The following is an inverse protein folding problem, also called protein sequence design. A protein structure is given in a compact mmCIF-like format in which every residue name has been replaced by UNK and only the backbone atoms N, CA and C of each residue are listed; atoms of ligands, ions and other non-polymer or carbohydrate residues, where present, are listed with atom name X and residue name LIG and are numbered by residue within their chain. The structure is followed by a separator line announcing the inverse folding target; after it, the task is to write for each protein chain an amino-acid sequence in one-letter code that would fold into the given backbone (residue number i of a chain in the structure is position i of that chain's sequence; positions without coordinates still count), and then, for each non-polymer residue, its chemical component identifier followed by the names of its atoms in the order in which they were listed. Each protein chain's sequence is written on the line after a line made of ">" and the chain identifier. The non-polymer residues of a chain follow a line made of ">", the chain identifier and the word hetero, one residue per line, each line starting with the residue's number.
data_IF_484332903844
#
_entry.id   IF_484332903844
#
_cell.length_a   1.000
_cell.length_b   1.000
_cell.length_c   1.000
_cell.angle_alpha   90.00
_cell.angle_beta   90.00
_cell.angle_gamma   90.00
#
_symmetry.space_group_name_H-M   'P 1'
#
loop_
_entity.id
_entity.type
_entity.pdbx_description
1 polymer ?
#
# COMPACT_ATOMS: atom_id res chain seq x y z
N UNK A 1 7.70 5.86 27.86
CA UNK A 1 7.64 5.39 26.82
C UNK A 1 9.32 6.27 26.19
N UNK A 2 9.95 5.04 25.35
CA UNK A 2 10.98 5.28 24.63
C UNK A 2 10.79 6.63 23.86
N UNK A 3 11.91 7.64 24.28
CA UNK A 3 11.94 8.96 23.13
C UNK A 3 12.11 8.83 21.70
N UNK A 4 12.82 7.80 21.45
CA UNK A 4 12.81 7.32 20.01
C UNK A 4 11.88 6.19 19.24
N UNK A 5 11.37 6.09 19.91
CA UNK A 5 9.89 5.89 19.60
C UNK A 5 8.61 6.65 19.43
N UNK A 6 8.99 7.70 20.30
CA UNK A 6 7.83 9.08 19.88
C UNK A 6 8.70 9.90 18.58
N UNK A 7 9.64 9.80 18.59
CA UNK A 7 10.06 10.94 17.56
C UNK A 7 9.98 9.42 16.01
N UNK A 8 9.92 8.38 15.96
CA UNK A 8 9.11 7.48 15.06
C UNK A 8 7.74 7.68 15.05
N UNK A 9 7.01 7.82 16.41
CA UNK A 9 5.81 7.90 15.58
C UNK A 9 5.33 9.37 14.96
N UNK A 10 6.02 10.38 15.32
CA UNK A 10 5.91 11.60 14.38
C UNK A 10 6.67 11.66 13.35
N UNK A 11 7.73 10.95 12.98
CA UNK A 11 8.15 11.23 11.56
C UNK A 11 6.96 10.27 10.72
N UNK A 12 6.24 8.75 11.20
CA UNK A 12 5.30 8.46 10.50
C UNK A 12 4.01 9.21 10.21
N UNK A 13 3.52 10.18 11.64
CA UNK A 13 2.68 10.85 11.16
C UNK A 13 2.76 11.48 9.89
N UNK A 14 3.91 12.48 9.89
CA UNK A 14 4.22 13.47 9.31
C UNK A 14 4.68 13.07 7.66
N UNK A 15 5.32 11.86 8.08
CA UNK A 15 5.30 10.99 6.55
C UNK A 15 3.93 10.67 5.84
N UNK A 16 2.89 10.47 6.25
CA UNK A 16 1.73 9.64 6.64
C UNK A 16 0.87 10.99 5.19
N UNK A 17 1.59 12.18 6.27
CA UNK A 17 0.88 13.30 5.64
C UNK A 17 0.89 13.64 4.00
N UNK A 18 2.82 13.64 4.37
CA UNK A 18 3.80 13.83 2.66
C UNK A 18 2.99 12.69 1.52
N UNK A 19 2.85 11.18 2.24
CA UNK A 19 2.90 10.42 1.26
C UNK A 19 1.08 11.01 0.74
N UNK A 20 0.30 10.74 1.69
CA UNK A 20 -1.37 10.99 1.13
C UNK A 20 -1.43 12.01 0.41
N UNK A 21 -0.49 13.56 0.39
CA UNK A 21 -0.68 14.29 0.15
C UNK A 21 -0.93 14.31 -1.36
N UNK A 22 0.31 13.54 -2.14
CA UNK A 22 -0.07 13.31 -3.55
C UNK A 22 -0.48 11.60 -4.04
N UNK A 23 -0.58 10.60 -3.29
CA UNK A 23 -0.95 9.56 -3.79
C UNK A 23 -2.11 9.52 -4.45
N UNK A 24 -3.27 10.36 -4.44
CA UNK A 24 -4.17 9.57 -5.21
C UNK A 24 -4.31 10.94 -6.69
N UNK A 25 -3.22 11.65 -6.68
CA UNK A 25 -2.79 12.80 -7.75
C UNK A 25 -1.91 12.06 -8.84
N UNK A 26 -0.74 11.19 -8.70
CA UNK A 26 0.48 10.90 -9.09
C UNK A 26 -0.20 10.44 -10.99
N UNK A 27 -1.54 9.75 -10.72
CA UNK A 27 -2.09 9.15 -11.92
C UNK A 27 -2.36 10.17 -12.85
N UNK A 28 -3.39 11.46 -12.51
CA UNK A 28 -3.67 12.56 -13.17
C UNK A 28 -2.44 13.19 -13.32
N UNK A 29 -1.27 13.31 -12.60
CA UNK A 29 -0.17 14.47 -12.68
C UNK A 29 0.47 13.92 -14.27
N UNK A 30 0.75 12.58 -14.00
CA UNK A 30 0.99 11.54 -15.11
C UNK A 30 0.36 12.11 -16.41
N UNK A 31 -0.88 12.13 -16.11
CA UNK A 31 -1.95 12.27 -17.90
C UNK A 31 -1.48 13.89 -18.02
N UNK A 32 -1.04 14.68 -17.01
CA UNK A 32 -1.08 15.87 -17.39
C UNK A 32 0.15 15.97 -17.96
N UNK A 33 1.37 15.14 -17.58
CA UNK A 33 2.74 15.36 -18.63
C UNK A 33 3.03 14.40 -19.44
N UNK A 34 1.57 14.26 -20.35
CA UNK A 34 1.61 13.40 -21.72
C UNK A 34 1.09 11.95 -21.83
N UNK A 35 1.43 11.57 -20.90
CA UNK A 35 1.34 9.72 -20.35
C UNK A 35 -0.38 9.94 -20.99
N UNK A 36 -0.36 8.48 -21.87
CA UNK A 36 -1.59 7.69 -22.16
C UNK A 36 -1.99 6.98 -20.95
N UNK A 37 -3.28 6.17 -21.05
CA UNK A 37 -3.52 5.43 -19.84
C UNK A 37 -2.33 4.30 -19.99
N UNK A 38 -1.96 3.56 -21.68
CA UNK A 38 -1.58 2.73 -21.28
C UNK A 38 0.04 3.23 -20.47
N UNK A 39 0.41 4.10 -20.71
CA UNK A 39 1.84 4.80 -20.28
C UNK A 39 1.56 4.81 -18.67
N UNK A 40 0.59 5.63 -18.70
CA UNK A 40 0.08 5.63 -16.99
C UNK A 40 0.27 4.09 -16.06
N UNK A 41 -0.43 2.93 -16.55
CA UNK A 41 -0.39 2.01 -15.99
C UNK A 41 1.33 1.33 -15.99
N UNK A 42 1.81 1.04 -17.22
CA UNK A 42 2.73 0.85 -17.38
C UNK A 42 3.92 1.78 -15.94
N UNK A 43 3.96 2.68 -16.14
CA UNK A 43 4.72 3.48 -15.21
C UNK A 43 4.39 3.37 -13.64
N UNK A 44 3.25 2.85 -13.41
CA UNK A 44 2.71 2.23 -12.27
C UNK A 44 3.13 0.84 -11.61
N UNK A 45 3.27 0.08 -13.04
CA UNK A 45 3.49 -1.22 -12.95
C UNK A 45 5.24 -1.45 -12.57
N UNK A 46 6.08 -0.38 -13.00
CA UNK A 46 6.97 -0.17 -12.88
C UNK A 46 7.50 0.62 -11.72
N UNK A 47 7.01 1.20 -11.27
CA UNK A 47 7.22 1.75 -9.60
C UNK A 47 7.14 0.38 -8.82
N UNK A 48 6.11 -0.13 -9.16
CA UNK A 48 5.48 -1.48 -8.06
C UNK A 48 6.64 -2.50 -8.09
N UNK A 49 7.02 -2.67 -9.14
CA UNK A 49 8.28 -3.64 -9.63
C UNK A 49 9.70 -2.52 -8.52
N UNK A 50 9.72 -1.67 -8.42
CA UNK A 50 10.98 -0.64 -7.91
C UNK A 50 10.42 -0.92 -6.52
N UNK A 51 9.14 -0.97 -6.10
CA UNK A 51 8.94 -1.34 -4.75
C UNK A 51 9.46 -3.15 -3.87
N UNK A 52 9.17 -3.90 -5.13
CA UNK A 52 9.47 -5.11 -4.74
C UNK A 52 10.82 -5.66 -4.87
N UNK A 53 11.98 -4.70 -5.37
CA UNK A 53 12.93 -5.36 -5.70
C UNK A 53 13.72 -5.02 -4.98
N UNK A 54 13.39 -3.92 -4.23
CA UNK A 54 13.71 -2.93 -2.97
C UNK A 54 14.01 -3.48 -1.23
N UNK A 55 12.69 -4.40 -0.97
CA UNK A 55 12.51 -5.55 0.07
C UNK A 55 13.71 -6.13 0.25
N UNK A 56 14.49 -6.89 -0.87
CA UNK A 56 15.25 -8.42 -1.10
C UNK A 56 16.73 -7.33 -0.57
N UNK A 57 16.84 -6.46 -1.08
CA UNK A 57 18.97 -5.86 -0.10
C UNK A 57 18.55 -5.48 0.95
N UNK A 58 17.51 -5.01 1.66
CA UNK A 58 17.28 -4.25 2.78
C UNK A 58 16.93 -5.44 4.36
N UNK A 59 16.95 -6.63 4.01
CA UNK A 59 16.79 -7.43 4.90
C UNK A 59 18.14 -7.63 5.52
N UNK A 60 19.40 -7.84 4.28
CA UNK A 60 20.30 -8.98 4.37
C UNK A 60 21.33 -7.16 4.56
N UNK A 61 21.45 -6.21 4.37
CA UNK A 61 21.90 -4.74 4.84
C UNK A 61 21.38 -4.72 6.25
N UNK A 62 20.37 -4.48 6.50
CA UNK A 62 20.10 -3.97 7.77
C UNK A 62 20.67 -4.99 9.10
N UNK A 63 20.90 -6.13 8.50
CA UNK A 63 22.00 -6.90 9.47
C UNK A 63 23.17 -6.47 9.62
N UNK A 64 23.71 -5.73 8.65
CA UNK A 64 25.38 -5.53 8.62
C UNK A 64 25.58 -4.13 8.69
N UNK A 65 24.82 -3.33 8.50
CA UNK A 65 24.95 -1.95 9.27
C UNK A 65 24.16 -1.11 9.95
N UNK A 66 23.41 -2.00 10.34
CA UNK A 66 22.14 -1.93 11.24
C UNK A 66 20.98 -0.96 10.96
N UNK A 67 20.02 -1.03 11.32
CA UNK A 67 18.24 -0.02 11.33
C UNK A 67 18.44 0.91 10.90
N UNK A 68 18.98 2.10 11.67
CA UNK A 68 19.17 2.97 11.88
C UNK A 68 19.58 3.89 10.21
N UNK A 69 20.70 3.93 10.14
CA UNK A 69 20.75 4.34 8.46
C UNK A 69 19.94 4.08 7.84
N UNK A 70 19.55 2.47 7.30
CA UNK A 70 18.71 2.42 6.47
C UNK A 70 17.37 3.24 6.49
N UNK A 71 16.72 3.22 8.07
CA UNK A 71 15.94 4.10 8.29
C UNK A 71 16.00 5.59 7.42
N UNK A 72 17.16 6.26 7.83
CA UNK A 72 17.47 7.36 7.46
C UNK A 72 17.61 7.93 5.74
N UNK A 73 18.45 6.47 5.33
CA UNK A 73 18.17 6.58 3.76
C UNK A 73 17.13 6.23 3.02
N UNK A 74 16.19 5.88 3.86
CA UNK A 74 14.93 5.41 2.82
C UNK A 74 14.08 6.98 3.25
N UNK A 75 13.86 7.97 4.45
CA UNK A 75 13.52 9.29 4.28
C UNK A 75 14.26 10.20 3.30
N UNK A 76 15.63 10.04 3.37
CA UNK A 76 16.41 10.81 2.26
C UNK A 76 16.13 10.62 1.00
N UNK A 77 15.88 9.14 0.17
CA UNK A 77 15.19 8.66 -0.98
C UNK A 77 13.63 9.55 -1.55
N UNK A 78 12.94 9.36 -0.11
CA UNK A 78 11.72 10.00 0.06
C UNK A 78 12.00 11.43 -0.27
N UNK A 79 12.64 12.39 0.29
CA UNK A 79 12.91 13.64 0.41
C UNK A 79 13.28 13.86 -1.06
N UNK A 80 14.16 13.19 -2.34
CA UNK A 80 14.96 13.70 -3.32
C UNK A 80 13.60 13.32 -4.13
N UNK A 81 12.85 11.85 -3.97
CA UNK A 81 11.84 11.46 -4.98
C UNK A 81 10.62 12.57 -5.14
N UNK A 82 10.42 13.51 -3.70
CA UNK A 82 9.14 14.39 -4.09
C UNK A 82 9.74 15.73 -4.70
N UNK A 83 11.09 15.80 -4.10
CA UNK A 83 11.67 16.96 -5.07
C UNK A 83 11.90 16.80 -6.63
N UNK A 84 12.44 16.05 -7.13
CA UNK A 84 12.22 15.17 -8.42
C UNK A 84 11.00 15.86 -8.74
N UNK A 85 9.77 14.98 -8.19
CA UNK A 85 8.42 14.90 -9.02
C UNK A 85 8.13 16.52 -8.48
N UNK A 86 8.02 17.53 -7.87
CA UNK A 86 8.04 18.66 -7.95
C UNK A 86 8.43 19.83 -8.77
N UNK A 87 9.63 19.85 -9.26
CA UNK A 87 10.59 19.89 -10.50
C UNK A 87 10.60 19.81 -11.18
N UNK A 88 9.93 18.49 -11.47
CA UNK A 88 9.70 17.89 -12.74
C UNK A 88 8.76 18.85 -13.73
N UNK A 89 9.43 18.95 -15.41
CA UNK A 89 8.99 19.56 -16.61
C UNK A 89 8.49 18.76 -17.65
N UNK A 90 8.93 17.79 -17.63
CA UNK A 90 8.86 16.35 -18.41
C UNK A 90 8.50 14.99 -17.70
N UNK A 91 7.85 14.20 -18.44
CA UNK A 91 7.39 12.80 -17.91
C UNK A 91 8.70 11.98 -17.93
N UNK A 92 9.60 11.81 -18.26
CA UNK A 92 11.18 10.84 -17.76
C UNK A 92 11.04 11.42 -16.10
N UNK A 93 11.54 12.97 -16.64
CA UNK A 93 11.95 13.06 -15.01
C UNK A 93 10.74 13.35 -13.60
N UNK A 94 9.98 13.58 -14.23
CA UNK A 94 8.54 13.03 -12.81
C UNK A 94 8.72 11.45 -12.79
N UNK A 95 8.80 10.24 -13.64
CA UNK A 95 8.73 8.86 -13.59
C UNK A 95 9.94 8.30 -12.81
N UNK A 96 11.33 8.81 -12.91
CA UNK A 96 12.50 8.96 -12.38
C UNK A 96 12.31 9.30 -10.73
N UNK A 97 11.39 10.40 -10.40
CA UNK A 97 10.95 10.59 -8.89
C UNK A 97 10.38 9.33 -8.23
N UNK A 98 9.24 8.82 -9.08
CA UNK A 98 8.70 7.96 -8.67
C UNK A 98 8.68 6.78 -8.69
N UNK A 99 9.22 5.98 -9.54
CA UNK A 99 10.36 5.02 -9.29
C UNK A 99 11.38 5.45 -7.60
N UNK A 100 11.74 6.21 -7.60
CA UNK A 100 12.59 6.49 -7.01
C UNK A 100 12.22 6.72 -5.24
N UNK A 101 10.72 7.01 -5.19
CA UNK A 101 9.65 6.89 -4.24
C UNK A 101 9.38 5.36 -3.97
N UNK A 102 9.16 4.84 -4.90
CA UNK A 102 8.82 3.25 -4.71
C UNK A 102 10.01 2.59 -4.00
N UNK A 103 11.41 2.46 -4.40
CA UNK A 103 12.30 2.29 -3.75
C UNK A 103 12.16 2.68 -2.01
N UNK A 104 11.64 3.66 -1.29
CA UNK A 104 11.36 3.73 -0.01
C UNK A 104 10.96 3.07 0.35
N UNK A 105 10.21 1.65 0.16
CA UNK A 105 9.61 0.65 0.46
C UNK A 105 10.31 -0.42 1.02
N UNK A 106 11.80 -0.78 0.66
CA UNK A 106 12.46 -1.65 1.94
C UNK A 106 12.56 -0.85 3.47
N UNK A 107 12.13 -0.09 3.21
CA UNK A 107 12.02 0.56 4.99
C UNK A 107 10.98 -0.28 6.32
N UNK A 108 10.24 -0.85 5.07
CA UNK A 108 8.86 -1.76 6.11
C UNK A 108 9.84 -2.68 6.92
N UNK A 109 10.70 -3.44 6.68
CA UNK A 109 11.21 -4.82 7.35
C UNK A 109 12.09 -3.83 8.68
N UNK A 110 13.00 -3.16 8.39
CA UNK A 110 14.21 -2.57 9.31
C UNK A 110 13.21 -1.32 9.86
N UNK A 111 11.72 -0.45 10.09
CA UNK A 111 11.31 -0.15 10.97
C UNK A 111 10.21 -0.72 11.99
N UNK A 112 9.85 -2.32 11.14
CA UNK A 112 9.28 -3.44 12.34
C UNK A 112 9.78 -3.50 13.26
N UNK A 113 11.61 -4.05 12.94
CA UNK A 113 12.33 -4.49 13.46
C UNK A 113 12.81 -3.53 14.80
N UNK A 114 12.87 -2.33 14.14
CA UNK A 114 13.30 -1.18 15.02
C UNK A 114 12.42 -1.08 15.87
N UNK A 115 11.38 -0.66 15.73
CA UNK A 115 10.61 -0.59 16.47
C UNK A 115 9.88 -1.49 17.63
N UNK A 116 9.97 -2.86 17.34
CA UNK A 116 10.05 -4.12 17.93
C UNK A 116 11.91 -4.19 19.37
N UNK A 117 12.77 -3.35 18.50
CA UNK A 117 13.46 -3.34 19.41
C UNK A 117 13.78 -1.89 20.68
N UNK A 118 12.99 -1.08 20.29
CA UNK A 118 12.98 0.20 20.98
C UNK A 118 11.32 0.51 21.65
N UNK A 119 10.74 -0.47 21.83
CA UNK A 119 9.02 -0.72 22.18
C UNK A 119 9.46 -0.88 23.84
N UNK A 120 10.46 -0.71 24.47
CA UNK A 120 10.55 -0.37 26.42
C UNK A 120 9.30 -1.50 26.48
N UNK A 121 8.99 -1.09 27.49
CA UNK A 121 7.74 -2.08 28.03
C UNK A 121 6.49 -2.60 27.24
N UNK A 122 5.87 -2.06 26.35
CA UNK A 122 5.19 -2.38 25.45
C UNK A 122 5.02 -3.61 24.94
N UNK A 123 4.04 -4.59 24.45
CA UNK A 123 4.22 -5.46 23.83
C UNK A 123 4.18 -5.15 21.96
N UNK A 124 5.02 -6.01 21.50
CA UNK A 124 5.66 -6.17 20.12
C UNK A 124 3.84 -5.75 19.48
N UNK A 125 2.90 -5.93 19.36
CA UNK A 125 1.85 -5.61 18.49
C UNK A 125 1.07 -4.84 19.07
N UNK A 126 1.12 -3.76 20.42
CA UNK A 126 0.67 -2.38 20.73
C UNK A 126 1.90 -1.60 19.93
N UNK A 127 3.13 -1.49 20.09
CA UNK A 127 3.97 -0.57 19.63
C UNK A 127 3.90 -1.01 17.43
N UNK A 128 4.05 -1.88 17.05
CA UNK A 128 3.44 -2.01 15.58
C UNK A 128 1.93 -1.48 15.19
N UNK A 129 1.20 -1.61 16.20
CA UNK A 129 -0.29 -1.10 15.66
C UNK A 129 -0.17 0.25 15.83
N UNK A 130 0.03 0.71 16.75
CA UNK A 130 0.66 2.96 17.11
C UNK A 130 1.40 2.83 15.80
N UNK A 131 2.45 2.40 15.53
CA UNK A 131 3.38 2.62 13.86
C UNK A 131 2.39 2.96 13.03
N UNK A 132 1.64 1.99 12.42
CA UNK A 132 0.70 2.27 11.73
C UNK A 132 -0.40 3.02 12.05
N UNK A 133 -0.80 3.12 13.39
CA UNK A 133 -2.16 4.39 13.61
C UNK A 133 -1.26 5.89 13.17
N UNK A 134 -0.14 5.88 13.70
CA UNK A 134 0.41 7.53 13.56
C UNK A 134 0.69 7.51 12.38
N UNK A 135 1.03 6.59 11.07
CA UNK A 135 1.19 6.50 9.99
C UNK A 135 0.07 7.11 8.95
N UNK A 136 -1.55 6.10 9.16
CA UNK A 136 -2.67 6.50 8.91
C UNK A 136 -3.12 7.62 9.21
N UNK A 137 -3.21 8.38 10.30
CA UNK A 137 -3.78 9.74 11.02
C UNK A 137 -3.22 10.80 9.71
N UNK A 138 -1.73 10.38 9.84
CA UNK A 138 -1.35 11.51 8.68
C UNK A 138 -1.82 11.26 7.52
N UNK A 139 -2.44 9.87 6.68
CA UNK A 139 -2.32 9.61 5.82
C UNK A 139 -4.11 10.40 5.63
N UNK A 140 -4.76 10.37 6.58
CA UNK A 140 -6.35 11.03 6.62
C UNK A 140 -6.08 12.88 5.84
N UNK A 141 -5.44 13.60 6.47
CA UNK A 141 -5.01 14.72 6.43
C UNK A 141 -4.73 14.87 4.85
N UNK A 142 -3.42 14.35 4.70
CA UNK A 142 -3.02 14.18 3.47
C UNK A 142 -3.42 14.57 1.90
N UNK A 143 -4.44 13.52 1.75
CA UNK A 143 -5.23 13.72 0.82
C UNK A 143 -5.94 15.15 0.80
N UNK A 144 -6.68 15.58 1.59
CA UNK A 144 -7.48 16.97 1.84
C UNK A 144 -6.32 17.99 1.44
N UNK A 145 -5.52 17.92 2.10
CA UNK A 145 -4.60 18.96 1.56
C UNK A 145 -4.10 19.08 0.27
N UNK A 146 -3.99 17.41 -0.30
CA UNK A 146 -3.80 17.71 -1.81
C UNK A 146 -4.08 17.98 -2.73
N UNK A 147 -5.82 17.72 -2.51
CA UNK A 147 -6.67 18.34 -3.33
C UNK A 147 -6.49 19.81 -3.53
N UNK A 148 -6.86 20.10 -1.90
CA UNK A 148 -6.77 21.71 -2.02
C UNK A 148 -6.02 22.33 -2.74
N UNK A 149 -4.03 21.79 -2.20
CA UNK A 149 -3.23 22.56 -3.00
C UNK A 149 -3.39 22.15 -4.55
N UNK A 150 -3.71 21.23 -5.13
CA UNK A 150 -3.74 21.01 -6.25
C UNK A 150 -4.85 21.72 -7.26
N UNK A 151 -6.01 21.76 -6.35
CA UNK A 151 -7.00 22.85 -6.94
C UNK A 151 -6.61 24.46 -6.96
N UNK A 152 -5.83 24.46 -6.21
CA UNK A 152 -5.48 26.15 -5.98
C UNK A 152 -4.55 26.85 -6.66
N UNK A 153 -3.21 25.81 -6.37
CA UNK A 153 -1.96 25.88 -6.82
C UNK A 153 -1.09 25.02 -7.82
N UNK A 154 -2.51 23.84 -8.21
CA UNK A 154 -1.90 23.24 -8.99
C UNK A 154 -1.22 21.90 -8.81
N UNK A 155 -0.99 21.08 -9.72
CA UNK A 155 -0.60 19.69 -9.02
C UNK A 155 0.98 19.57 -8.56
N UNK A 156 1.79 20.29 -9.20
CA UNK A 156 3.20 20.63 -8.73
C UNK A 156 3.38 20.60 -7.26
N UNK A 157 2.38 21.82 -7.07
CA UNK A 157 3.01 21.97 -5.59
C UNK A 157 1.89 21.22 -4.50
N UNK A 158 1.60 20.00 -5.05
CA UNK A 158 1.01 19.32 -4.23
C UNK A 158 2.15 18.64 -3.97
N UNK A 159 3.48 17.80 -4.55
CA UNK A 159 4.86 17.28 -4.47
C UNK A 159 5.60 17.81 -3.67
N UNK A 160 5.81 19.72 -3.81
CA UNK A 160 6.27 20.53 -3.18
C UNK A 160 5.72 19.85 -1.65
N UNK A 161 4.49 20.16 -1.36
CA UNK A 161 3.98 19.90 0.00
C UNK A 161 4.85 18.40 0.50
N UNK A 162 4.52 17.82 -0.01
CA UNK A 162 5.16 16.76 0.12
C UNK A 162 6.39 16.19 0.23
N UNK A 163 7.56 17.32 -0.14
CA UNK A 163 8.57 17.22 -0.17
C UNK A 163 9.19 18.19 1.34
N UNK A 164 8.24 18.74 1.58
CA UNK A 164 8.52 19.46 3.04
C UNK A 164 8.11 18.80 4.08
N UNK A 165 7.13 18.25 3.73
CA UNK A 165 6.43 17.13 5.30
C UNK A 165 7.28 15.72 5.05
N UNK A 166 7.99 15.40 4.05
CA UNK A 166 8.89 14.43 3.76
C UNK A 166 10.50 14.94 4.98
N UNK A 167 10.84 16.73 4.74
CA UNK A 167 11.99 16.79 5.35
C UNK A 167 11.66 16.98 6.76
N UNK A 168 10.34 17.61 7.70
CA UNK A 168 9.77 17.61 8.55
C UNK A 168 9.92 16.43 9.22
N UNK A 169 9.67 15.26 8.62
CA UNK A 169 9.38 13.44 9.14
C UNK A 169 10.82 12.97 9.41
N UNK A 170 12.00 13.29 8.33
CA UNK A 170 13.08 12.83 8.67
C UNK A 170 14.13 13.98 9.84
N UNK A 171 13.77 15.13 9.64
CA UNK A 171 14.16 16.01 10.82
C UNK A 171 13.88 15.04 12.49
N UNK A 172 12.65 14.66 12.61
CA UNK A 172 12.29 13.65 13.82
C UNK A 172 13.14 12.45 13.81
N UNK A 173 13.39 11.79 12.25
CA UNK A 173 13.68 10.20 12.35
C UNK A 173 15.55 10.12 12.38
N UNK A 174 16.35 11.06 12.53
CA UNK A 174 17.68 11.68 12.56
C UNK A 174 18.19 11.50 13.81
N UNK A 175 17.29 12.35 14.82
CA UNK A 175 17.30 11.96 16.17
C UNK A 175 17.12 10.49 16.94
N UNK A 176 16.60 9.83 16.23
CA UNK A 176 16.38 8.47 16.95
C UNK A 176 17.97 7.86 17.17
N UNK A 177 17.82 6.85 18.45
CA UNK A 177 18.73 6.56 18.70
C UNK A 177 19.62 5.17 18.29
N UNK A 178 20.29 4.55 17.73
CA UNK A 178 20.73 3.14 17.18
C UNK A 178 20.62 2.22 18.25
N UNK A 179 19.87 0.77 18.03
CA UNK A 179 19.61 -0.08 18.40
C UNK A 179 20.31 -0.80 18.42
N UNK A 180 20.57 -2.39 19.22
CA UNK A 180 21.80 -3.39 19.39
C UNK A 180 20.98 -4.46 17.79
N UNK A 181 22.89 -4.65 17.35
CA UNK A 181 22.37 -5.74 16.17
C UNK A 181 22.21 -6.99 16.97
N UNK A 182 20.68 -8.03 16.82
CA UNK A 182 20.48 -8.71 16.82
C UNK A 182 21.10 -10.40 16.38
N UNK A 183 22.12 -10.86 16.74
CA UNK A 183 22.47 -11.80 15.99
C UNK A 183 21.56 -13.12 15.91
N UNK A 184 21.16 -13.36 15.12
CA UNK A 184 20.57 -14.48 14.95
C UNK A 184 21.79 -15.30 14.62
N UNK A 185 21.22 -16.87 15.01
CA UNK A 185 21.88 -18.09 14.94
C UNK A 185 21.99 -18.41 13.81
N UNK A 186 22.08 -19.24 12.70
CA UNK A 186 21.58 -19.90 11.73
C UNK A 186 20.88 -21.54 12.21
N UNK A 187 19.68 -21.33 12.51
CA UNK A 187 18.82 -22.77 12.84
C UNK A 187 19.04 -23.52 11.26
N UNK A 188 18.70 -24.66 11.72
CA UNK A 188 18.72 -25.77 10.74
C UNK A 188 17.93 -25.06 9.29
N UNK A 189 17.88 -25.23 8.12
CA UNK A 189 17.69 -24.90 6.79
C UNK A 189 15.72 -25.54 7.17
N UNK A 190 14.91 -24.52 7.25
CA UNK A 190 13.52 -25.53 7.37
C UNK A 190 13.03 -25.98 6.17
N UNK A 191 12.51 -27.43 6.26
CA UNK A 191 11.72 -27.74 4.99
C UNK A 191 11.18 -27.08 3.57
N UNK A 192 11.37 -27.55 3.03
CA UNK A 192 11.23 -26.62 1.34
C UNK A 192 9.49 -26.15 1.24
N UNK A 193 9.12 -25.09 1.32
CA UNK A 193 8.00 -25.12 0.84
C UNK A 193 7.29 -25.00 -0.01
N UNK A 194 8.47 -25.33 -1.63
CA UNK A 194 7.78 -25.65 -2.48
C UNK A 194 7.20 -27.14 -3.20
N UNK A 195 7.70 -28.24 -1.91
CA UNK A 195 6.78 -29.52 -1.48
C UNK A 195 5.52 -29.70 -0.80
N UNK A 196 4.85 -28.43 -0.66
CA UNK A 196 3.49 -27.82 -0.02
C UNK A 196 2.75 -27.46 -0.78
N UNK A 197 2.06 -28.89 -1.69
CA UNK A 197 0.76 -27.74 -2.76
C UNK A 197 -0.34 -27.16 -2.01
N UNK A 198 -0.70 -27.44 -0.66
CA UNK A 198 -1.90 -26.47 -0.27
C UNK A 198 -1.01 -25.18 -0.20
N UNK A 199 -0.37 -24.91 0.24
CA UNK A 199 0.35 -23.83 0.08
C UNK A 199 0.94 -22.82 -0.84
N UNK A 200 1.19 -23.65 -2.17
CA UNK A 200 1.56 -23.35 -3.10
C UNK A 200 -0.09 -22.62 -3.99
N UNK A 201 -0.81 -23.87 -3.79
CA UNK A 201 -2.64 -23.28 -4.17
C UNK A 201 -3.11 -22.07 -3.85
N UNK A 202 -2.77 -22.12 -2.32
CA UNK A 202 -2.84 -20.72 -1.71
C UNK A 202 -2.22 -19.56 -2.30
N UNK A 203 -1.06 -19.48 -2.55
CA UNK A 203 -0.53 -18.72 -2.84
C UNK A 203 -0.96 -18.00 -4.57
N UNK A 204 -0.96 -18.91 -4.95
CA UNK A 204 -1.74 -19.07 -6.53
C UNK A 204 -3.10 -17.87 -6.63
N UNK A 205 -3.92 -18.28 -5.45
CA UNK A 205 -5.22 -17.73 -4.61
C UNK A 205 -4.77 -16.56 -4.07
N UNK A 206 -3.92 -15.92 -3.10
CA UNK A 206 -3.29 -15.05 -2.46
C UNK A 206 -3.25 -13.12 -4.20
N UNK A 207 -2.49 -14.68 -5.43
CA UNK A 207 -1.83 -13.48 -6.46
C UNK A 207 -3.62 -13.35 -7.09
N UNK A 208 -4.49 -14.16 -7.31
CA UNK A 208 -5.69 -13.51 -7.71
C UNK A 208 -6.53 -12.50 -7.06
N UNK A 209 -6.60 -12.70 -5.81
CA UNK A 209 -7.81 -12.21 -4.87
C UNK A 209 -6.85 -10.51 -5.38
N UNK A 210 -4.98 -10.09 -4.89
CA UNK A 210 -5.16 -8.92 -4.89
C UNK A 210 -4.75 -8.15 -6.18
N UNK A 211 -5.04 -9.40 -7.28
CA UNK A 211 -4.69 -8.43 -8.74
C UNK A 211 -5.91 -8.21 -9.05
N UNK A 212 -7.24 -8.56 -8.90
CA UNK A 212 -8.69 -8.76 -9.27
C UNK A 212 -9.05 -7.30 -8.28
N UNK A 213 -8.62 -7.32 -6.80
CA UNK A 213 -9.28 -6.14 -5.84
C UNK A 213 -8.39 -4.92 -6.64
N UNK A 214 -7.29 -5.01 -6.75
CA UNK A 214 -6.50 -3.98 -7.03
C UNK A 214 -6.35 -3.36 -8.42
N UNK A 215 -7.40 -3.90 -9.18
CA UNK A 215 -7.25 -3.63 -10.41
C UNK A 215 -8.37 -2.72 -10.91
N UNK A 216 -9.49 -1.90 -10.01
CA UNK A 216 -10.12 -1.00 -10.86
C UNK A 216 -9.82 0.17 -9.95
N UNK A 217 -8.30 0.18 -9.57
CA UNK A 217 -7.89 1.25 -8.19
C UNK A 217 -7.17 2.49 -9.28
N UNK A 218 -5.95 1.82 -10.06
CA UNK A 218 -4.86 2.57 -10.94
C UNK A 218 -5.08 4.00 -11.26
N UNK A 219 -6.60 4.25 -11.77
CA UNK A 219 -6.61 4.75 -13.05
C UNK A 219 -8.01 5.38 -12.54
N UNK A 220 -8.76 4.71 -11.37
CA UNK A 220 -10.20 5.60 -10.66
C UNK A 220 -10.09 7.13 -10.79
N UNK A 221 -9.04 7.50 -10.25
CA UNK A 221 -9.23 8.96 -10.19
C UNK A 221 -9.08 9.81 -11.46
N UNK A 222 -8.31 9.36 -12.10
CA UNK A 222 -8.26 9.48 -13.81
C UNK A 222 -9.98 10.01 -14.71
N UNK A 223 -10.26 8.91 -14.12
CA UNK A 223 -11.77 8.23 -14.35
C UNK A 223 -12.91 8.93 -14.06
N UNK A 224 -12.71 9.45 -12.43
CA UNK A 224 -13.47 10.62 -11.59
C UNK A 224 -13.15 11.83 -12.40
N UNK A 225 -11.97 12.06 -12.68
CA UNK A 225 -11.60 13.32 -13.07
C UNK A 225 -11.85 14.02 -14.41
N UNK A 226 -11.95 12.44 -15.31
CA UNK A 226 -12.52 12.71 -16.65
C UNK A 226 -13.73 12.19 -17.34
N UNK A 227 -14.22 11.73 -16.55
CA UNK A 227 -15.60 11.27 -17.38
C UNK A 227 -16.75 11.72 -16.05
N UNK A 228 -15.95 11.87 -14.63
CA UNK A 228 -17.44 12.31 -13.96
C UNK A 228 -17.26 13.57 -13.32
N UNK A 229 -15.98 14.48 -13.96
CA UNK A 229 -15.77 16.09 -13.78
C UNK A 229 -15.60 16.69 -12.60
N UNK A 230 -15.14 15.23 -11.58
CA UNK A 230 -14.92 15.71 -9.70
C UNK A 230 -13.18 16.60 -10.21
N UNK A 231 -13.57 17.65 -9.29
CA UNK A 231 -11.96 18.16 -8.71
C UNK A 231 -11.44 17.94 -8.23
N UNK A 232 -10.18 18.17 -8.04
CA UNK A 232 -9.28 17.96 -7.12
C UNK A 232 -9.12 17.66 -5.59
N UNK A 233 -9.93 18.58 -5.15
CA UNK A 233 -10.77 19.03 -4.11
C UNK A 233 -11.45 17.62 -3.37
N UNK A 234 -12.22 17.30 -4.41
CA UNK A 234 -13.32 16.28 -4.16
C UNK A 234 -12.79 14.93 -4.25
N UNK A 235 -11.58 14.61 -5.37
CA UNK A 235 -10.87 13.78 -5.53
C UNK A 235 -9.72 13.26 -3.93
N UNK A 236 -9.24 14.49 -3.58
CA UNK A 236 -9.00 14.48 -1.92
C UNK A 236 -9.51 13.88 -1.11
N UNK A 237 -10.48 14.56 -1.08
CA UNK A 237 -11.97 14.16 0.05
C UNK A 237 -12.12 12.76 -0.10
N UNK A 238 -12.75 12.39 -1.30
CA UNK A 238 -12.40 11.03 -1.41
C UNK A 238 -10.98 9.67 -0.84
N UNK A 239 -10.26 10.76 -1.12
CA UNK A 239 -8.57 9.83 -0.72
C UNK A 239 -8.74 9.57 0.86
N UNK A 240 -9.26 10.68 1.27
CA UNK A 240 -9.42 10.83 2.77
C UNK A 240 -10.32 9.47 3.23
N UNK A 241 -11.28 9.76 2.61
CA UNK A 241 -12.09 8.63 3.08
C UNK A 241 -12.21 7.39 2.96
N UNK A 242 -11.49 7.10 1.64
CA UNK A 242 -10.51 5.57 1.73
C UNK A 242 -9.54 5.46 2.92
N UNK A 243 -8.98 6.00 3.39
CA UNK A 243 -8.35 5.87 4.72
C UNK A 243 -8.20 5.90 5.87
N UNK A 244 -10.16 6.40 5.79
CA UNK A 244 -10.62 6.29 7.14
C UNK A 244 -11.42 5.14 7.27
N UNK A 245 -12.23 4.78 5.98
CA UNK A 245 -12.81 3.03 5.87
C UNK A 245 -11.70 2.22 5.66
N UNK A 246 -10.33 2.17 5.02
CA UNK A 246 -9.00 1.33 5.34
C UNK A 246 -9.00 1.03 6.98
N UNK A 247 -8.99 2.09 8.21
CA UNK A 247 -8.78 1.96 9.23
C UNK A 247 -9.89 1.14 10.01
N UNK A 248 -11.21 1.63 10.22
CA UNK A 248 -12.24 1.31 10.60
C UNK A 248 -12.70 -0.13 10.04
N UNK A 249 -12.53 -0.64 8.89
CA UNK A 249 -12.58 -2.07 8.32
C UNK A 249 -11.90 -2.69 8.70
N UNK A 250 -10.42 -2.49 8.71
CA UNK A 250 -9.19 -3.77 9.04
C UNK A 250 -9.51 -3.58 10.79
N UNK A 251 -9.88 -2.51 11.67
CA UNK A 251 -10.04 -2.87 13.14
C UNK A 251 -11.08 -3.70 13.41
N UNK A 252 -12.42 -3.63 12.31
CA UNK A 252 -13.37 -4.25 12.42
C UNK A 252 -13.39 -5.88 12.02
N UNK A 253 -12.26 -6.11 10.94
CA UNK A 253 -12.17 -8.02 10.40
C UNK A 253 -11.23 -7.94 11.50
N UNK A 254 -10.39 -7.71 12.00
CA UNK A 254 -9.09 -8.19 12.98
C UNK A 254 -10.07 -8.76 14.06
N UNK A 255 -11.29 -7.92 14.62
CA UNK A 255 -12.02 -8.31 16.38
C UNK A 255 -13.02 -9.07 15.72
N UNK A 256 -13.80 -9.28 14.86
CA UNK A 256 -14.85 -9.69 14.83
C UNK A 256 -14.73 -11.01 13.60
N UNK A 257 -13.87 -10.59 12.95
CA UNK A 257 -14.08 -12.06 11.70
C UNK A 257 -13.13 -13.21 11.61
N UNK A 258 -13.32 -14.11 11.08
CA UNK A 258 -12.26 -14.92 10.91
C UNK A 258 -11.78 -14.92 9.40
N UNK A 259 -10.29 -15.31 9.58
CA UNK A 259 -9.65 -14.94 8.20
C UNK A 259 -10.33 -15.09 6.84
N UNK A 260 -11.07 -16.09 6.73
CA UNK A 260 -11.65 -16.64 5.67
C UNK A 260 -13.04 -16.04 5.68
N UNK A 261 -13.93 -15.34 6.78
CA UNK A 261 -15.20 -14.61 6.16
C UNK A 261 -14.39 -13.04 5.96
N UNK A 262 -13.34 -12.49 6.67
CA UNK A 262 -13.16 -11.07 6.13
C UNK A 262 -12.13 -10.99 5.13
N UNK A 263 -11.25 -12.45 4.36
CA UNK A 263 -11.16 -12.39 3.10
C UNK A 263 -12.43 -12.03 1.89
N UNK A 264 -13.49 -12.84 2.31
CA UNK A 264 -14.43 -12.70 1.76
C UNK A 264 -15.15 -11.48 1.86
N UNK A 265 -15.84 -10.95 2.79
CA UNK A 265 -16.33 -9.99 2.74
C UNK A 265 -15.56 -8.76 2.57
N UNK A 266 -14.05 -8.63 2.22
CA UNK A 266 -13.31 -7.63 1.41
C UNK A 266 -13.17 -7.62 0.22
N UNK A 267 -13.68 -8.88 -0.87
CA UNK A 267 -13.82 -8.94 -1.92
C UNK A 267 -14.95 -8.57 -2.35
N UNK A 268 -15.90 -8.61 -1.59
CA UNK A 268 -17.27 -8.03 -1.53
C UNK A 268 -17.48 -6.50 -2.07
N UNK A 269 -16.67 -5.97 -0.80
CA UNK A 269 -16.85 -4.62 -0.52
C UNK A 269 -16.11 -3.90 -2.02
N UNK A 270 -14.68 -4.58 -2.10
CA UNK A 270 -14.10 -4.21 -3.46
C UNK A 270 -15.00 -4.29 -4.40
N UNK A 271 -15.64 -5.34 -4.95
CA UNK A 271 -16.22 -5.13 -5.37
C UNK A 271 -17.77 -4.01 -5.25
N UNK A 272 -18.44 -4.15 -4.59
CA UNK A 272 -19.26 -3.21 -4.12
C UNK A 272 -18.67 -1.49 -5.07
N UNK A 273 -17.11 -1.22 -4.19
CA UNK A 273 -16.71 -0.11 -4.57
C UNK A 273 -16.63 -0.33 -6.06
N UNK A 274 -16.45 -1.14 -6.87
CA UNK A 274 -16.22 -0.96 -8.44
C UNK A 274 -17.26 -0.77 -9.25
N UNK A 275 -18.56 -1.27 -8.48
CA UNK A 275 -19.92 -1.19 -8.91
C UNK A 275 -20.14 0.41 -9.32
N UNK A 276 -20.01 0.68 -7.85
CA UNK A 276 -20.74 1.99 -7.61
C UNK A 276 -19.83 3.07 -8.46
N UNK A 277 -18.73 2.75 -8.54
CA UNK A 277 -17.83 3.61 -9.34
C UNK A 277 -18.17 3.57 -10.81
N UNK A 278 -18.66 2.78 -11.12
CA UNK A 278 -19.31 2.43 -12.63
C UNK A 278 -20.21 2.85 -12.90
N UNK A 279 -21.53 2.65 -12.06
CA UNK A 279 -22.61 3.00 -12.39
C UNK A 279 -23.29 4.28 -11.58
N UNK A 280 -23.03 4.53 -10.76
CA UNK A 280 -23.46 5.94 -9.75
C UNK A 280 -23.07 7.15 -10.16
N UNK A 281 -23.60 8.45 -10.30
CA UNK A 281 -22.91 9.67 -10.45
C UNK A 281 -23.10 10.70 -9.25
N UNK A 282 -23.27 10.27 -8.49
CA UNK A 282 -23.92 11.16 -7.34
C UNK A 282 -22.22 11.04 -5.96
N UNK A 283 -21.54 12.19 -5.95
CA UNK A 283 -20.98 12.37 -5.07
C UNK A 283 -20.84 12.14 -3.80
N UNK A 284 -21.51 11.47 -2.98
CA UNK A 284 -22.22 10.77 -1.53
C UNK A 284 -22.04 9.10 -1.91
N UNK A 285 -22.49 8.58 -3.00
CA UNK A 285 -21.94 7.27 -3.42
C UNK A 285 -20.54 6.89 -3.59
N UNK A 286 -19.76 8.10 -4.13
CA UNK A 286 -18.54 7.84 -4.46
C UNK A 286 -18.00 7.79 -2.94
N UNK A 287 -18.11 8.46 -2.27
CA UNK A 287 -17.72 8.70 -0.72
C UNK A 287 -17.75 7.42 -0.15
N UNK A 288 -19.03 6.68 -0.35
CA UNK A 288 -19.29 5.33 0.09
C UNK A 288 -18.50 4.10 -0.50
N UNK A 289 -18.34 4.37 -1.64
CA UNK A 289 -17.43 3.66 -2.63
C UNK A 289 -16.25 3.68 -2.04
N UNK A 290 -15.49 4.96 -1.97
CA UNK A 290 -14.17 4.85 -1.39
C UNK A 290 -14.12 4.07 0.43
N UNK A 291 -14.76 4.47 1.13
CA UNK A 291 -14.76 4.06 2.28
C UNK A 291 -15.15 2.56 2.65
N UNK A 292 -15.76 1.94 1.75
CA UNK A 292 -15.48 0.59 1.24
C UNK A 292 -13.87 -0.27 0.28
N UNK A 293 -13.44 0.72 -0.36
CA UNK A 293 -12.35 -0.14 -0.66
C UNK A 293 -11.22 -0.25 0.38
N UNK A 294 -11.40 0.69 1.49
CA UNK A 294 -10.60 -0.42 2.93
C UNK A 294 -10.73 -1.55 2.83
N UNK A 295 -11.60 -2.48 2.33
CA UNK A 295 -12.08 -3.84 2.36
C UNK A 295 -10.21 -4.57 1.74
N UNK A 296 -10.26 -3.71 0.36
CA UNK A 296 -8.93 -4.28 -0.10
C UNK A 296 -7.90 -4.35 1.13
N UNK A 297 -7.55 -3.69 1.86
CA UNK A 297 -6.16 -2.98 3.03
C UNK A 297 -6.56 -4.31 3.90
N UNK A 298 -7.89 -4.46 4.29
CA UNK A 298 -8.34 -4.95 5.01
C UNK A 298 -8.47 -6.42 5.48
N UNK A 299 -8.12 -6.92 3.50
CA UNK A 299 -7.94 -8.66 3.13
C UNK A 299 -6.46 -8.95 3.59
N UNK A 300 -5.71 -8.23 3.40
CA UNK A 300 -4.22 -8.88 3.58
C UNK A 300 -3.77 -9.10 4.63
N UNK A 301 -4.11 -8.75 5.89
CA UNK A 301 -3.75 -9.50 7.48
C UNK A 301 -5.04 -10.67 7.11
N UNK A 302 -6.00 -11.11 6.61
CA UNK A 302 -6.85 -11.92 6.91
C UNK A 302 -6.00 -13.17 5.73
N UNK A 303 -5.24 -12.66 4.80
CA UNK A 303 -4.30 -13.79 4.10
C UNK A 303 -3.52 -13.97 4.69
N UNK A 304 -2.31 -13.44 5.37
CA UNK A 304 -0.97 -13.70 5.75
C UNK A 304 -1.89 -14.45 7.54
N UNK A 305 -2.85 -14.30 7.75
CA UNK A 305 -3.38 -15.07 9.01
C UNK A 305 -3.67 -16.72 8.64
N UNK A 306 -4.10 -16.77 7.20
CA UNK A 306 -4.45 -18.12 6.48
C UNK A 306 -3.49 -18.96 6.20
N UNK A 307 -2.49 -18.32 6.13
CA UNK A 307 -0.91 -19.01 5.74
C UNK A 307 -0.36 -19.36 6.95
N UNK A 308 -0.65 -19.26 8.03
CA UNK A 308 -0.16 -19.48 9.18
C UNK A 308 -0.76 -21.07 9.54
N UNK A 309 -2.02 -21.87 9.07
CA UNK A 309 -2.71 -22.78 9.15
C UNK A 309 -2.10 -23.55 8.04
N UNK A 310 -1.34 -23.11 7.48
CA UNK A 310 -1.09 -23.96 6.21
C UNK A 310 0.86 -24.27 6.40
N UNK A 311 1.38 -23.59 7.09
CA UNK A 311 2.64 -24.05 7.02
C UNK A 311 3.48 -24.38 8.46
N UNK A 312 4.35 -24.97 8.71
CA UNK A 312 5.12 -25.24 10.20
C UNK A 312 5.34 -24.26 10.83
N UNK A 313 5.84 -23.82 12.10
CA UNK A 313 6.24 -23.00 12.60
C UNK A 313 7.54 -22.16 12.22
N UNK A 314 8.70 -23.35 11.58
CA UNK A 314 9.67 -22.93 11.70
C UNK A 314 9.73 -22.28 9.86
N UNK A 315 8.30 -22.54 8.65
CA UNK A 315 8.69 -21.97 7.74
C UNK A 315 7.61 -20.78 7.94
N UNK A 316 7.52 -19.87 8.80
CA UNK A 316 6.55 -19.01 8.67
C UNK A 316 7.13 -17.90 8.16
N UNK A 317 8.27 -17.34 8.40
CA UNK A 317 9.19 -16.46 7.86
C UNK A 317 9.00 -16.49 6.64
N UNK A 318 9.66 -17.57 6.02
CA UNK A 318 9.59 -17.67 4.12
C UNK A 318 7.97 -17.58 3.69
N UNK A 319 7.22 -18.50 4.54
CA UNK A 319 5.67 -18.29 3.73
C UNK A 319 5.44 -16.62 3.67
N UNK A 320 5.49 -15.79 5.02
CA UNK A 320 5.18 -14.24 4.95
C UNK A 320 5.85 -13.90 3.64
N UNK A 321 7.05 -14.01 3.52
CA UNK A 321 7.85 -13.49 2.86
C UNK A 321 7.39 -13.27 1.11
N UNK A 322 7.04 -15.15 0.88
CA UNK A 322 6.63 -15.39 -0.49
C UNK A 322 4.80 -14.91 -0.64
N UNK A 323 4.41 -14.42 0.44
CA UNK A 323 3.09 -14.07 0.66
C UNK A 323 2.98 -12.62 0.29
N UNK A 324 3.49 -11.89 0.64
CA UNK A 324 4.35 -10.54 0.22
C UNK A 324 4.30 -10.13 -0.94
N UNK A 325 5.67 -11.06 -1.62
CA UNK A 325 6.36 -11.20 -2.73
C UNK A 325 5.32 -10.88 -3.91
N UNK A 326 4.76 -12.46 -3.67
CA UNK A 326 3.28 -12.46 -4.96
C UNK A 326 1.94 -11.48 -4.62
N UNK A 327 1.58 -11.00 -3.35
CA UNK A 327 0.59 -9.89 -3.42
C UNK A 327 1.36 -8.52 -4.51
N UNK A 328 2.92 -8.40 -4.38
CA UNK A 328 3.91 -7.25 -4.83
C UNK A 328 3.88 -7.47 -6.24
N UNK A 329 4.13 -8.50 -7.25
CA UNK A 329 3.52 -9.33 -8.67
C UNK A 329 1.79 -8.85 -8.65
N UNK A 330 1.19 -9.33 -7.97
CA UNK A 330 0.00 -8.37 -8.46
C UNK A 330 -0.01 -7.20 -8.98
N UNK A 331 -0.18 -6.68 -7.35
CA UNK A 331 0.11 -5.41 -7.60
C UNK A 331 0.33 -4.61 -8.78
N UNK A 332 1.97 -4.97 -8.86
CA UNK A 332 2.99 -4.23 -10.39
C UNK A 332 1.99 -4.91 -11.47
N UNK A 333 1.49 -5.93 -11.70
CA UNK A 333 0.91 -6.37 -12.94
C UNK A 333 -0.66 -5.91 -13.46
N UNK A 334 -1.37 -5.69 -12.12
CA UNK A 334 -2.92 -4.52 -12.58
C UNK A 334 -2.95 -3.31 -13.07
N UNK A 335 -2.07 -2.38 -12.77
CA UNK A 335 -1.83 -0.99 -13.15
C UNK A 335 -1.72 -1.74 -14.61
N UNK A 336 -0.99 -2.54 -15.25
CA UNK A 336 -0.67 -2.31 -16.76
C UNK A 336 -1.84 -2.85 -17.56
N UNK A 337 -2.58 -3.71 -16.73
CA UNK A 337 -3.76 -4.52 -17.24
C UNK A 337 -4.78 -3.26 -17.27
N UNK A 338 -5.13 -2.78 -15.99
CA UNK A 338 -5.90 -1.15 -16.07
C UNK A 338 -5.96 -0.13 -16.77
N UNK A 339 -4.61 -0.12 -17.34
CA UNK A 339 -3.88 0.96 -18.50
C UNK A 339 -4.89 0.50 -19.72
N UNK A 340 -4.53 -0.99 -20.03
CA UNK A 340 -4.41 -1.40 -21.21
C UNK A 340 -6.20 -0.95 -21.52
N UNK A 341 -7.21 -1.55 -20.68
CA UNK A 341 -8.50 -1.42 -20.91
C UNK A 341 -9.19 -0.28 -20.23
N UNK A 342 -8.45 0.83 -19.92
CA UNK A 342 -8.71 2.20 -19.68
C UNK A 342 -8.57 2.96 -21.22
N UNK A 343 -7.63 2.54 -22.10
CA UNK A 343 -7.24 3.00 -23.14
C UNK A 343 -8.29 2.47 -24.11
N UNK A 344 -9.13 1.33 -24.13
CA UNK A 344 -10.00 1.01 -24.94
C UNK A 344 -11.12 1.55 -24.85
N UNK A 345 -11.94 1.54 -23.48
CA UNK A 345 -12.96 2.65 -23.02
C UNK A 345 -12.84 2.76 -21.42
N UNK A 346 -12.75 4.11 -21.11
CA UNK A 346 -12.67 4.16 -19.47
C UNK A 346 -13.26 3.35 -18.85
N UNK A 347 -14.51 3.06 -18.89
CA UNK A 347 -15.33 2.79 -17.84
C UNK A 347 -14.95 0.67 -18.19
N UNK A 348 -14.62 0.15 -19.02
CA UNK A 348 -14.32 -1.33 -19.10
C UNK A 348 -13.56 -1.72 -18.03
N UNK A 349 -12.69 -1.28 -17.29
CA UNK A 349 -12.17 -1.31 -16.12
C UNK A 349 -12.79 -1.77 -15.12
N UNK A 350 -13.82 -1.38 -14.68
CA UNK A 350 -14.79 -2.08 -14.01
C UNK A 350 -15.72 -3.24 -14.45
N UNK A 351 -16.42 -3.17 -15.40
CA UNK A 351 -17.27 -4.91 -15.53
C UNK A 351 -16.18 -6.13 -15.55
N UNK A 352 -14.64 -5.87 -16.14
CA UNK A 352 -13.53 -6.64 -16.13
C UNK A 352 -13.20 -7.02 -14.52
N UNK A 353 -12.90 -5.67 -13.98
CA UNK A 353 -12.74 -6.14 -12.23
C UNK A 353 -13.36 -6.86 -11.52
N UNK A 354 -14.86 -6.69 -11.95
CA UNK A 354 -16.14 -7.15 -10.89
C UNK A 354 -16.17 -9.13 -11.62
N UNK A 355 -16.57 -8.84 -12.82
CA UNK A 355 -15.64 -10.45 -13.49
C UNK A 355 -14.83 -10.91 -12.57
N UNK A 356 -13.46 -10.61 -12.41
CA UNK A 356 -12.03 -11.35 -11.77
C UNK A 356 -12.51 -11.37 -10.08
N UNK A 357 -13.08 -10.12 -9.73
CA UNK A 357 -13.63 -10.49 -8.22
C UNK A 357 -14.03 -11.64 -7.99
N UNK A 358 -15.53 -11.57 -8.91
CA UNK A 358 -16.74 -12.55 -8.82
C UNK A 358 -15.53 -14.15 -9.16
N UNK A 359 -14.77 -14.37 -10.02
CA UNK A 359 -14.03 -15.13 -9.90
C UNK A 359 -13.01 -15.95 -8.69
N UNK A 360 -12.48 -14.53 -8.23
CA UNK A 360 -11.78 -14.52 -7.09
C UNK A 360 -12.81 -14.93 -5.94
N UNK A 361 -14.10 -14.73 -5.50
CA UNK A 361 -14.53 -15.11 -4.45
C UNK A 361 -14.81 -16.78 -4.97
N UNK A 362 -15.45 -16.81 -5.92
CA UNK A 362 -15.16 -18.52 -6.29
C UNK A 362 -14.66 -19.50 -6.08
N UNK A 363 -12.81 -19.12 -6.22
CA UNK A 363 -11.75 -19.51 -5.92
C UNK A 363 -11.33 -19.59 -4.31
N UNK A 364 -12.06 -18.45 -3.76
CA UNK A 364 -11.95 -18.47 -1.99
C UNK A 364 -12.92 -19.46 -1.49
N UNK A 365 -13.99 -19.59 -1.97
CA UNK A 365 -14.89 -20.10 -1.13
C UNK A 365 -14.87 -21.60 -1.75
N UNK A 366 -14.08 -21.85 -2.75
CA UNK A 366 -13.50 -23.55 -2.88
C UNK A 366 -12.50 -23.90 -2.28
N UNK A 367 -11.31 -22.73 -2.03
CA UNK A 367 -9.92 -23.45 -2.16
C UNK A 367 -9.27 -22.92 -1.00
N UNK A 368 -9.52 -22.11 -0.37
CA UNK A 368 -9.28 -21.02 1.08
C UNK A 368 -9.78 -22.24 1.97
N UNK A 369 -8.55 -22.29 2.97
CA UNK A 369 -8.94 -23.30 3.89
C UNK A 369 -10.23 -23.11 5.02
N UNK A 370 -11.29 -23.66 5.30
CA UNK A 370 -11.82 -23.45 6.36
C UNK A 370 -11.05 -23.88 7.38
N UNK A 371 -11.32 -22.74 8.34
CA UNK A 371 -10.21 -22.45 9.46
C UNK A 371 -10.78 -23.48 10.90
N UNK A 372 -10.24 -24.67 11.12
CA UNK A 372 -10.75 -25.40 12.47
C UNK A 372 -10.89 -24.02 13.26
N UNK A 373 -12.22 -24.51 14.24
CA UNK A 373 -12.54 -23.66 15.01
C UNK A 373 -11.72 -23.42 16.08
N UNK A 374 -10.89 -21.96 16.14
CA UNK A 374 -10.37 -21.15 17.35
C UNK A 374 -11.06 -20.73 18.68
#
# INVERSE_FOLDING_TARGET
>A
MNPSLVLVFLALFTWGVGEGTFMYFQSIHLQNLGADPVAIGAILSFAGLAMMISHVPAGFLSDRIGRRPLLITAWIFGILSALLMATASSLPLFVAGLLLYGFTAFVSSPLSSYVTAARGNWSVSRALSWTSAMFNFGAVIGPLTGGWIGEHFGLRWVFAAAAVTFVVSTAFLVFIKPQPLDHHDPESPPPSLWSNPRYLGFIALVFVIIFAMYLPQPLTTNFLQNQRGLTLQQIGLLGSVAVLGNALITFAFGSWLSARRGMLIGQVLAATFALLIWRVTAFPVYALAYFLLGGFRAVRPMLSAQVRGLVHESQMGLAFGMNETVASIALTLSPMLAGLLYHQAPDLVYPVSLGAIGLAILLTLTFSPRGEHA
#
